data_IF_779589151462
#
_entry.id   IF_779589151462
#
_cell.length_a   1.000
_cell.length_b   1.000
_cell.length_c   1.000
_cell.angle_alpha   90.00
_cell.angle_beta   90.00
_cell.angle_gamma   90.00
#
_symmetry.space_group_name_H-M   'P 1'
#
loop_
_entity.id
_entity.type
_entity.pdbx_description
1 polymer ?
#
# COMPACT_ATOMS: atom_id res chain seq x y z
N UNK A 1 4.00 13.43 -8.52
CA UNK A 1 3.49 12.78 -6.93
C UNK A 1 2.38 11.17 -7.79
N UNK A 2 2.61 9.97 -7.70
CA UNK A 2 1.83 9.17 -7.82
C UNK A 2 0.61 9.06 -6.40
N UNK A 3 -0.42 8.05 -6.34
CA UNK A 3 -0.79 7.98 -5.55
C UNK A 3 -0.57 7.22 -3.72
N UNK A 4 0.42 5.98 -3.99
CA UNK A 4 1.57 5.22 -3.42
C UNK A 4 2.33 5.88 -2.91
N UNK A 5 3.24 7.11 -3.67
CA UNK A 5 3.78 7.72 -3.44
C UNK A 5 3.78 8.96 -1.82
N UNK A 6 2.28 9.05 -2.11
CA UNK A 6 1.73 10.00 -1.32
C UNK A 6 1.47 9.12 -0.02
N UNK A 7 1.10 7.88 -0.24
CA UNK A 7 0.60 7.09 0.89
C UNK A 7 2.01 6.93 1.94
N UNK A 8 2.95 6.43 0.73
CA UNK A 8 4.20 6.19 1.57
C UNK A 8 4.83 7.59 2.76
N UNK A 9 4.72 8.38 1.61
CA UNK A 9 4.99 10.20 2.49
C UNK A 9 4.26 10.09 3.33
N UNK A 10 2.88 10.10 3.49
CA UNK A 10 2.07 10.05 4.93
C UNK A 10 2.31 9.26 5.98
N UNK A 11 2.39 8.42 5.42
CA UNK A 11 2.89 7.05 6.79
C UNK A 11 4.28 7.23 7.54
N UNK A 12 5.37 7.67 6.87
CA UNK A 12 6.30 8.19 7.19
C UNK A 12 6.11 9.39 8.15
N UNK A 13 5.78 10.12 7.96
CA UNK A 13 5.38 11.50 8.50
C UNK A 13 4.62 11.00 9.70
N UNK A 14 3.33 10.34 9.38
CA UNK A 14 2.68 9.62 10.76
C UNK A 14 3.46 8.75 11.71
N UNK A 15 4.21 8.38 10.95
CA UNK A 15 5.17 7.03 12.03
C UNK A 15 6.39 8.15 13.08
N UNK A 16 6.87 9.27 12.35
CA UNK A 16 7.50 10.20 13.02
C UNK A 16 7.05 10.80 14.22
N UNK A 17 5.84 11.35 13.83
CA UNK A 17 4.85 11.79 14.63
C UNK A 17 4.45 11.12 16.26
N UNK A 18 4.39 9.93 15.37
CA UNK A 18 3.78 8.44 16.52
C UNK A 18 4.81 8.67 17.76
N UNK A 19 5.92 8.24 17.38
CA UNK A 19 7.21 8.37 17.83
C UNK A 19 7.28 9.69 18.87
N UNK A 20 7.12 10.32 18.57
CA UNK A 20 7.58 12.02 19.32
C UNK A 20 6.09 11.35 20.61
N UNK A 21 4.67 11.28 20.21
CA UNK A 21 3.93 10.79 21.05
C UNK A 21 4.47 9.75 22.13
N UNK A 22 4.79 8.97 22.08
CA UNK A 22 4.82 7.69 22.48
C UNK A 22 6.36 8.24 22.98
N UNK A 23 7.71 9.36 23.01
CA UNK A 23 8.32 9.30 24.12
C UNK A 23 7.73 10.60 25.05
N UNK A 24 6.74 11.35 24.52
CA UNK A 24 6.13 12.00 25.37
C UNK A 24 5.42 11.52 26.62
N UNK A 25 4.70 10.75 26.32
CA UNK A 25 4.16 9.97 27.15
C UNK A 25 4.71 9.08 27.89
N UNK A 26 5.74 8.39 27.54
CA UNK A 26 7.35 7.95 28.23
C UNK A 26 7.48 9.04 29.42
N UNK A 27 7.76 10.25 28.96
CA UNK A 27 8.47 11.15 29.82
C UNK A 27 7.18 11.68 31.21
N UNK A 28 6.53 11.98 30.16
CA UNK A 28 5.36 13.20 31.30
C UNK A 28 4.04 12.61 31.44
N UNK A 29 3.61 11.53 30.61
CA UNK A 29 2.43 11.24 30.31
C UNK A 29 1.96 12.09 29.10
N UNK A 30 0.37 11.76 28.85
CA UNK A 30 -0.17 12.14 27.81
C UNK A 30 -1.33 12.71 28.79
N UNK A 31 -1.84 14.12 28.27
CA UNK A 31 -3.02 14.41 28.79
C UNK A 31 -4.21 13.72 27.80
N UNK A 32 -5.50 13.95 28.38
CA UNK A 32 -6.70 13.98 27.77
C UNK A 32 -7.04 14.16 26.10
N UNK A 33 -7.07 15.80 25.87
CA UNK A 33 -7.39 15.74 24.36
C UNK A 33 -5.48 14.87 23.53
N UNK A 34 -4.52 14.58 24.28
CA UNK A 34 -3.38 14.24 23.65
C UNK A 34 -3.36 13.17 23.11
N UNK A 35 -4.33 12.03 24.59
CA UNK A 35 -4.02 10.58 24.45
C UNK A 35 -5.33 10.25 22.79
N UNK A 36 -6.82 11.47 22.82
CA UNK A 36 -7.38 11.69 21.97
C UNK A 36 -6.71 11.56 20.63
N UNK A 37 -5.59 12.74 20.24
CA UNK A 37 -4.56 13.19 19.15
C UNK A 37 -3.70 11.87 18.69
N UNK A 38 -3.33 11.46 19.95
CA UNK A 38 -2.46 10.07 19.26
C UNK A 38 -3.09 8.79 19.06
N UNK A 39 -4.84 8.41 19.59
CA UNK A 39 -5.65 7.45 19.23
C UNK A 39 -5.67 7.62 17.92
N UNK A 40 -6.42 8.60 17.45
CA UNK A 40 -6.57 9.15 16.48
C UNK A 40 -5.45 8.73 14.99
N UNK A 41 -4.17 9.13 15.66
CA UNK A 41 -3.28 9.27 14.37
C UNK A 41 -2.72 7.95 14.38
N UNK A 42 -2.83 6.66 15.40
CA UNK A 42 -2.89 5.53 15.38
C UNK A 42 -3.38 4.47 14.06
N UNK A 43 -5.12 4.95 14.51
CA UNK A 43 -5.83 5.03 13.30
C UNK A 43 -5.73 5.50 12.25
N UNK A 44 -5.15 6.72 11.70
CA UNK A 44 -4.85 6.99 10.41
C UNK A 44 -3.85 6.46 10.13
N UNK A 45 -2.81 6.05 10.61
CA UNK A 45 -1.92 5.08 10.71
C UNK A 45 -2.34 3.57 9.34
N UNK A 46 -2.97 3.18 10.59
CA UNK A 46 -3.31 1.71 10.14
C UNK A 46 -4.31 1.80 8.76
N UNK A 47 -5.05 2.93 8.74
CA UNK A 47 -6.36 3.43 8.06
C UNK A 47 -5.16 3.25 6.15
N UNK A 48 -3.83 4.09 6.46
CA UNK A 48 -3.00 4.78 5.35
C UNK A 48 -2.67 3.42 5.02
N UNK A 49 -1.72 2.35 6.25
CA UNK A 49 -1.58 0.92 5.49
C UNK A 49 -2.11 -0.34 4.93
N UNK A 50 -3.59 0.42 5.69
CA UNK A 50 -4.54 -1.01 4.40
C UNK A 50 -4.53 -0.17 3.29
N UNK A 51 -4.84 1.50 3.02
CA UNK A 51 -4.94 1.65 1.47
C UNK A 51 -3.58 1.53 0.59
N UNK A 52 -2.26 1.68 1.08
CA UNK A 52 -1.12 1.13 1.16
C UNK A 52 -1.41 -0.38 0.00
N UNK A 53 -1.51 -0.89 0.96
CA UNK A 53 -2.07 -2.79 1.20
C UNK A 53 -2.84 -3.10 -0.34
N UNK A 54 -3.58 -2.31 -0.21
CA UNK A 54 -4.95 -2.49 -1.28
C UNK A 54 -4.34 -1.88 -2.84
N UNK A 55 -3.34 -0.61 -2.71
CA UNK A 55 -3.42 -0.57 -4.10
C UNK A 55 -1.94 -1.47 -4.65
N UNK A 56 -1.39 -2.21 -3.05
CA UNK A 56 -0.15 -2.98 -3.80
C UNK A 56 -0.74 -4.19 -4.31
N UNK A 57 -1.41 -4.78 -3.49
CA UNK A 57 -2.46 -6.00 -4.17
C UNK A 57 -3.18 -5.63 -5.52
N UNK A 58 -3.90 -4.48 -5.69
CA UNK A 58 -4.27 -4.17 -7.07
C UNK A 58 -3.36 -4.07 -8.33
N UNK A 59 -2.00 -3.46 -7.99
CA UNK A 59 -1.23 -3.72 -8.61
C UNK A 59 -0.23 -4.78 -9.58
N UNK A 60 -0.91 -5.76 -8.09
CA UNK A 60 -0.10 -7.09 -8.49
C UNK A 60 -1.14 -8.07 -9.28
N UNK A 61 -2.29 -7.80 -9.28
CA UNK A 61 -3.04 -7.93 -10.13
C UNK A 61 -3.26 -7.87 -11.83
N UNK A 62 -2.92 -6.38 -11.76
CA UNK A 62 -2.98 -6.07 -13.28
C UNK A 62 -1.28 -6.28 -13.49
N UNK A 63 -0.65 -7.16 -12.87
CA UNK A 63 0.61 -7.72 -13.34
C UNK A 63 0.30 -9.50 -14.18
N UNK A 64 -0.37 -9.95 -13.19
CA UNK A 64 -1.06 -11.26 -13.72
C UNK A 64 -1.70 -11.52 -15.17
N UNK A 65 -2.94 -10.36 -14.95
CA UNK A 65 -3.81 -10.14 -15.59
C UNK A 65 -2.95 -9.91 -17.59
N UNK A 66 -1.95 -9.48 -17.23
CA UNK A 66 -0.91 -8.54 -18.43
C UNK A 66 -0.31 -9.70 -18.82
N UNK A 67 0.13 -10.70 -17.84
CA UNK A 67 0.77 -11.75 -18.21
C UNK A 67 0.30 -13.28 -18.92
N UNK A 68 -1.20 -13.06 -18.25
CA UNK A 68 -2.24 -14.17 -18.80
C UNK A 68 -2.48 -13.64 -20.49
N UNK A 69 -2.74 -12.55 -20.78
CA UNK A 69 -2.85 -12.38 -21.91
C UNK A 69 -1.57 -12.59 -22.86
N UNK A 70 -0.74 -11.89 -22.67
CA UNK A 70 0.94 -12.51 -23.49
C UNK A 70 1.00 -13.98 -23.56
N UNK A 71 0.44 -14.67 -22.65
CA UNK A 71 0.65 -16.09 -22.46
C UNK A 71 -0.17 -16.84 -24.08
N UNK A 72 -1.55 -16.53 -23.54
CA UNK A 72 -2.42 -16.56 -24.84
C UNK A 72 -2.24 -16.53 -26.12
N UNK A 73 -1.95 -14.68 -26.08
CA UNK A 73 -1.44 -14.38 -27.80
C UNK A 73 -0.49 -15.29 -28.19
N UNK A 74 0.62 -16.24 -27.78
CA UNK A 74 1.64 -16.64 -27.78
C UNK A 74 1.37 -17.87 -28.00
N UNK A 75 0.83 -18.48 -27.51
CA UNK A 75 -0.14 -20.17 -27.64
C UNK A 75 -0.87 -20.12 -29.18
N UNK A 76 -1.43 -19.13 -29.28
CA UNK A 76 -2.65 -18.90 -30.45
C UNK A 76 -1.93 -18.96 -31.73
N UNK A 77 -0.68 -18.22 -31.98
CA UNK A 77 -0.07 -18.10 -32.73
C UNK A 77 1.00 -18.89 -32.99
N UNK A 78 0.80 -19.95 -32.45
CA UNK A 78 1.82 -21.10 -32.46
C UNK A 78 1.20 -22.07 -32.91
N UNK A 79 -0.25 -22.10 -32.45
CA UNK A 79 -0.93 -23.79 -33.18
C UNK A 79 -1.36 -23.25 -34.68
N UNK A 80 -1.83 -21.73 -35.22
CA UNK A 80 -1.89 -21.74 -36.82
C UNK A 80 -0.59 -21.94 -37.68
N UNK A 81 0.56 -21.82 -36.98
CA UNK A 81 2.18 -22.25 -37.23
C UNK A 81 1.54 -23.68 -37.51
N UNK A 82 1.53 -24.16 -36.70
CA UNK A 82 1.74 -25.81 -37.07
C UNK A 82 0.48 -26.97 -38.06
N UNK A 83 -0.71 -26.12 -38.05
CA UNK A 83 -1.80 -26.92 -38.98
C UNK A 83 -1.21 -26.65 -40.71
N UNK A 84 -0.10 -25.49 -40.98
CA UNK A 84 0.54 -25.80 -42.50
C UNK A 84 1.08 -26.99 -42.77
N UNK A 85 1.08 -28.20 -42.79
CA UNK A 85 1.73 -28.89 -43.36
C UNK A 85 1.03 -30.27 -43.68
#
# INVERSE_FOLDING_TARGET
>A
MSYTELLERKSEILKKTVENWVMKENRDGLDRQETHIYRNMLKELHQNEYELNGVRDEEAVKRQDSESSKKENTVTALEHASTNV
#
